data_IF_994931991095
#
_entry.id   IF_994931991095
#
_cell.length_a   1.000
_cell.length_b   1.000
_cell.length_c   1.000
_cell.angle_alpha   90.00
_cell.angle_beta   90.00
_cell.angle_gamma   90.00
#
_symmetry.space_group_name_H-M   'P 1'
#
loop_
_entity.id
_entity.type
_entity.pdbx_description
1 polymer ?
#
# COMPACT_ATOMS: atom_id res chain seq x y z
N UNK A 1 26.08 -61.92 49.63
CA UNK A 1 25.98 -60.51 49.34
C UNK A 1 25.52 -60.65 47.73
N UNK A 2 24.27 -59.81 47.45
CA UNK A 2 23.56 -59.81 46.92
C UNK A 2 23.30 -57.99 46.35
N UNK A 3 23.87 -57.45 45.59
CA UNK A 3 23.64 -56.07 45.30
C UNK A 3 22.43 -56.05 44.23
N UNK A 4 21.33 -55.04 44.62
CA UNK A 4 20.04 -54.81 44.35
C UNK A 4 20.06 -53.84 43.28
N UNK A 5 20.03 -54.14 42.00
CA UNK A 5 19.73 -52.96 40.89
C UNK A 5 18.32 -52.21 41.40
N UNK A 6 18.45 -50.64 41.81
CA UNK A 6 17.49 -49.54 41.41
C UNK A 6 18.34 -48.51 41.37
N UNK A 7 17.92 -47.55 40.52
CA UNK A 7 16.40 -47.08 39.32
C UNK A 7 16.92 -45.99 38.68
N UNK A 8 17.21 -46.10 37.44
CA UNK A 8 16.78 -44.89 36.45
C UNK A 8 15.57 -44.22 36.56
N UNK A 9 15.12 -42.76 36.87
CA UNK A 9 13.99 -42.05 36.74
C UNK A 9 14.69 -41.09 36.11
N UNK A 10 13.45 -41.08 35.00
CA UNK A 10 13.58 -40.13 34.12
C UNK A 10 13.10 -38.83 34.13
N UNK A 11 13.96 -37.37 34.30
CA UNK A 11 13.73 -36.61 34.35
C UNK A 11 13.29 -35.67 32.64
N UNK A 12 11.84 -36.15 32.03
CA UNK A 12 11.99 -35.26 30.97
C UNK A 12 10.32 -35.11 30.98
N UNK A 13 10.46 -33.54 31.46
CA UNK A 13 9.49 -33.09 31.59
C UNK A 13 9.83 -30.73 31.93
N UNK A 14 9.76 -30.18 30.93
CA UNK A 14 10.00 -28.96 30.53
C UNK A 14 10.72 -28.42 29.14
N UNK A 15 9.60 -29.38 27.97
CA UNK A 15 10.27 -29.03 26.61
C UNK A 15 8.59 -28.71 25.45
N UNK A 16 7.78 -28.15 26.05
CA UNK A 16 6.45 -27.95 25.33
C UNK A 16 6.43 -26.64 25.52
N UNK A 17 6.74 -25.55 25.23
CA UNK A 17 6.16 -24.26 25.55
C UNK A 17 6.88 -22.94 24.65
N UNK A 18 7.25 -23.74 23.30
CA UNK A 18 8.31 -22.17 22.66
C UNK A 18 7.08 -22.28 21.47
N UNK A 19 6.19 -22.69 20.86
CA UNK A 19 5.65 -22.31 19.75
C UNK A 19 4.36 -21.24 19.39
N UNK A 20 4.30 -20.58 20.74
CA UNK A 20 3.74 -19.44 20.72
C UNK A 20 4.34 -18.77 21.26
N UNK A 21 4.29 -17.00 20.78
CA UNK A 21 5.43 -15.98 21.26
C UNK A 21 4.98 -15.07 22.88
N UNK A 22 5.06 -16.42 23.50
CA UNK A 22 4.95 -16.00 25.00
C UNK A 22 6.36 -15.91 25.42
N UNK A 23 6.44 -14.85 26.22
CA UNK A 23 8.02 -14.50 27.06
C UNK A 23 7.41 -14.98 28.19
N UNK A 24 8.03 -16.71 29.01
CA UNK A 24 7.80 -17.01 30.17
C UNK A 24 8.27 -15.75 31.09
N UNK A 25 9.16 -14.59 31.13
CA UNK A 25 9.43 -13.83 32.04
C UNK A 25 8.21 -12.66 31.74
N UNK A 26 7.42 -12.51 30.88
CA UNK A 26 6.25 -11.75 31.26
C UNK A 26 5.04 -11.84 30.53
N UNK A 27 4.80 -13.50 31.44
CA UNK A 27 3.36 -14.29 30.72
C UNK A 27 2.22 -13.46 30.74
N UNK A 28 2.08 -12.22 31.51
CA UNK A 28 0.72 -11.64 31.49
C UNK A 28 0.45 -10.58 30.44
N UNK A 29 1.70 -9.74 29.86
CA UNK A 29 1.76 -9.01 29.31
C UNK A 29 0.95 -8.72 28.30
N UNK A 30 0.43 -9.87 27.77
CA UNK A 30 -0.80 -9.97 26.49
C UNK A 30 -1.86 -10.54 27.14
N UNK A 31 -2.19 -10.68 28.60
CA UNK A 31 -3.65 -11.06 29.00
C UNK A 31 -4.04 -10.37 29.79
N UNK A 32 -3.45 -9.38 29.50
CA UNK A 32 -4.21 -7.94 30.54
C UNK A 32 -5.37 -7.68 30.08
N UNK A 33 -6.27 -8.12 31.41
CA UNK A 33 -8.03 -7.41 31.02
C UNK A 33 -8.49 -6.70 29.96
N UNK A 34 -8.05 -5.24 30.23
CA UNK A 34 -8.12 -3.95 29.38
C UNK A 34 -8.12 -4.21 28.14
N UNK A 35 -6.86 -5.34 27.62
CA UNK A 35 -6.22 -5.74 26.50
C UNK A 35 -7.01 -6.49 26.04
N UNK A 36 -7.87 -7.71 26.56
CA UNK A 36 -8.57 -8.64 26.17
C UNK A 36 -9.99 -7.84 25.62
N UNK A 37 -10.25 -6.51 26.21
CA UNK A 37 -11.31 -5.75 26.39
C UNK A 37 -11.64 -5.15 24.90
N UNK A 38 -10.16 -4.47 25.00
CA UNK A 38 -9.84 -3.73 23.98
C UNK A 38 -10.09 -4.78 22.36
N UNK A 39 -9.64 -5.79 22.50
CA UNK A 39 -9.51 -6.52 21.06
C UNK A 39 -11.11 -7.02 21.15
N UNK A 40 -11.84 -6.93 22.47
CA UNK A 40 -13.17 -7.78 22.15
C UNK A 40 -14.25 -6.72 21.56
N UNK A 41 -13.90 -5.36 21.93
CA UNK A 41 -13.98 -4.36 20.79
C UNK A 41 -13.87 -3.90 19.66
N UNK A 42 -12.54 -4.04 19.26
CA UNK A 42 -12.30 -4.16 17.80
C UNK A 42 -12.50 -5.29 17.34
N UNK A 43 -12.75 -6.52 17.69
CA UNK A 43 -13.16 -7.61 16.83
C UNK A 43 -15.18 -7.27 16.26
N UNK A 44 -15.69 -6.53 17.39
CA UNK A 44 -17.06 -6.13 17.53
C UNK A 44 -17.15 -4.66 15.79
N UNK A 45 -15.99 -3.95 15.75
CA UNK A 45 -16.13 -2.99 14.53
C UNK A 45 -15.41 -1.99 15.61
N UNK A 46 -15.93 -1.79 16.86
CA UNK A 46 -15.96 -0.50 17.44
C UNK A 46 -14.24 0.28 17.73
N UNK A 47 -13.60 0.21 16.36
CA UNK A 47 -12.10 0.37 16.47
C UNK A 47 -11.90 1.81 17.55
N UNK A 48 -12.57 2.70 17.24
CA UNK A 48 -12.52 3.85 18.10
C UNK A 48 -12.40 3.60 19.77
N UNK A 49 -13.31 3.03 20.31
CA UNK A 49 -13.13 2.35 21.83
C UNK A 49 -12.44 1.49 22.14
N UNK A 50 -11.51 0.38 21.17
CA UNK A 50 -10.68 -0.44 21.10
C UNK A 50 -9.50 0.55 21.71
N UNK A 51 -9.16 1.56 20.40
CA UNK A 51 -8.25 2.24 20.66
C UNK A 51 -7.90 3.13 22.10
N UNK A 52 -8.87 3.90 22.46
CA UNK A 52 -9.27 4.41 23.59
C UNK A 52 -8.75 3.73 24.51
N UNK A 53 -9.33 2.81 24.71
CA UNK A 53 -8.72 0.97 25.77
C UNK A 53 -7.57 1.18 25.78
N UNK A 54 -6.96 0.88 24.85
CA UNK A 54 -5.44 0.97 24.45
C UNK A 54 -4.72 2.14 24.98
N UNK A 55 -5.00 3.13 24.69
CA UNK A 55 -4.37 4.22 24.92
C UNK A 55 -4.01 4.52 26.48
N UNK A 56 -5.06 4.35 27.00
CA UNK A 56 -5.37 3.99 28.67
C UNK A 56 -4.21 2.94 29.02
N UNK A 57 -4.08 1.49 28.31
CA UNK A 57 -3.70 0.65 28.85
C UNK A 57 -1.94 1.14 28.62
N UNK A 58 -1.76 2.17 27.68
CA UNK A 58 -0.31 2.58 27.36
C UNK A 58 0.25 3.71 27.62
N UNK A 59 -0.94 4.48 28.18
CA UNK A 59 -0.61 5.28 29.19
C UNK A 59 0.01 6.67 27.86
N UNK A 60 -0.83 6.35 26.84
CA UNK A 60 -0.34 7.42 25.60
C UNK A 60 -1.01 8.40 25.08
N UNK A 61 -2.15 8.83 26.06
CA UNK A 61 -3.32 10.05 25.77
C UNK A 61 -3.80 9.40 24.44
N UNK A 62 -4.99 10.61 23.68
CA UNK A 62 -5.33 10.18 22.70
C UNK A 62 -5.07 10.96 21.55
N UNK A 63 -5.24 10.34 20.39
CA UNK A 63 -4.66 10.66 19.22
C UNK A 63 -5.12 12.26 19.14
N UNK A 64 -4.26 13.32 18.76
CA UNK A 64 -4.84 14.85 18.59
C UNK A 64 -3.60 14.99 17.13
N UNK A 65 -4.37 15.76 16.31
CA UNK A 65 -3.59 16.09 15.22
C UNK A 65 -2.48 15.62 14.99
N UNK A 66 -2.12 14.53 14.70
CA UNK A 66 -1.40 13.49 14.03
C UNK A 66 -0.32 13.31 15.02
N UNK A 67 -0.47 13.86 16.72
CA UNK A 67 0.24 13.46 17.82
C UNK A 67 -0.21 12.63 18.64
N UNK A 68 0.62 11.52 19.26
CA UNK A 68 0.36 10.40 20.64
C UNK A 68 1.67 10.66 21.50
N UNK A 69 1.13 10.30 22.36
CA UNK A 69 2.37 10.10 23.22
C UNK A 69 2.92 8.41 22.96
N UNK A 70 4.42 8.78 23.23
CA UNK A 70 5.22 7.65 23.25
C UNK A 70 5.95 7.21 24.57
N UNK A 71 5.54 6.94 25.50
CA UNK A 71 5.98 6.61 26.40
C UNK A 71 6.72 5.43 26.48
N UNK A 72 7.57 5.42 27.76
CA UNK A 72 8.58 3.96 27.52
C UNK A 72 7.68 2.85 27.79
N UNK A 73 6.46 2.67 28.35
CA UNK A 73 5.45 1.73 28.08
C UNK A 73 4.76 1.56 26.90
N UNK A 74 5.01 2.34 25.74
CA UNK A 74 4.60 1.44 24.44
C UNK A 74 6.38 0.43 24.13
N UNK A 75 7.12 0.48 24.21
CA UNK A 75 8.35 -0.59 24.10
C UNK A 75 7.88 -1.62 24.96
N UNK A 76 7.46 -1.52 26.53
CA UNK A 76 7.46 -2.39 27.42
C UNK A 76 6.09 -3.53 26.91
N UNK A 77 5.38 -3.05 26.20
CA UNK A 77 3.75 -3.95 26.22
C UNK A 77 3.71 -3.71 24.45
N UNK A 78 4.69 -4.16 23.55
CA UNK A 78 4.92 -4.09 22.41
C UNK A 78 3.72 -4.79 21.27
N UNK A 79 3.60 -5.68 22.25
CA UNK A 79 1.93 -6.23 21.50
C UNK A 79 0.55 -5.59 21.43
N UNK A 80 -0.08 -4.81 22.53
CA UNK A 80 -0.83 -4.09 23.06
C UNK A 80 -0.47 -2.70 22.32
N UNK A 81 0.76 -2.45 22.06
CA UNK A 81 1.20 -1.04 21.27
C UNK A 81 0.95 -1.19 19.55
N UNK A 82 0.79 -2.33 19.26
CA UNK A 82 0.78 -3.03 17.74
C UNK A 82 -0.31 -2.86 17.57
N UNK A 83 -1.20 -3.48 18.48
CA UNK A 83 -2.75 -3.13 18.40
C UNK A 83 -3.49 -2.23 18.85
N UNK A 84 -2.99 -0.89 19.13
CA UNK A 84 -3.28 0.25 19.25
C UNK A 84 -3.05 0.78 17.39
N UNK A 85 -1.96 0.42 17.33
CA UNK A 85 -1.42 0.75 15.77
C UNK A 85 -2.61 0.00 14.52
N UNK A 86 -3.18 -1.20 14.85
CA UNK A 86 -4.37 -1.52 13.95
C UNK A 86 -5.43 -0.78 14.44
N UNK A 87 -6.01 -0.75 15.58
CA UNK A 87 -7.13 -0.27 15.88
C UNK A 87 -7.34 1.97 15.51
N UNK A 88 -5.92 2.25 15.55
CA UNK A 88 -5.70 3.32 14.89
C UNK A 88 -5.68 3.65 13.25
N UNK A 89 -5.02 2.96 12.33
CA UNK A 89 -5.42 2.09 11.26
C UNK A 89 -6.74 1.75 10.66
N UNK A 90 -7.44 1.26 12.05
CA UNK A 90 -8.77 0.29 11.10
C UNK A 90 -9.85 2.23 11.25
N UNK A 91 -9.48 2.96 11.85
CA UNK A 91 -10.13 4.51 12.59
C UNK A 91 -9.96 5.31 11.11
N UNK A 92 -8.71 5.06 10.43
CA UNK A 92 -7.55 6.34 9.33
C UNK A 92 -8.68 5.38 8.21
N UNK A 93 -8.85 3.82 7.64
CA UNK A 93 -9.53 3.38 7.13
C UNK A 93 -10.87 4.03 6.64
N UNK A 94 -11.26 4.79 7.69
CA UNK A 94 -13.22 5.44 7.89
C UNK A 94 -13.23 6.53 6.85
N UNK A 95 -12.25 7.21 7.29
CA UNK A 95 -12.19 8.58 6.52
C UNK A 95 -11.39 8.33 5.11
N UNK A 96 -12.25 8.57 3.95
CA UNK A 96 -11.94 8.39 2.87
C UNK A 96 -12.06 7.39 2.05
N UNK A 97 -12.09 7.34 0.77
CA UNK A 97 -11.95 6.04 -0.35
C UNK A 97 -11.53 5.07 0.20
N UNK A 98 -11.66 3.84 -0.01
CA UNK A 98 -11.08 2.43 -0.04
C UNK A 98 -10.31 2.50 -1.28
N UNK A 99 -9.53 1.54 -0.97
CA UNK A 99 -8.16 1.51 -2.14
C UNK A 99 -8.91 0.69 -3.41
N UNK A 100 -8.78 1.10 -4.64
CA UNK A 100 -9.14 1.05 -6.31
C UNK A 100 -10.86 1.97 -6.38
N UNK A 101 -11.17 2.43 -5.40
CA UNK A 101 -12.53 3.00 -5.57
C UNK A 101 -11.99 4.52 -5.81
N UNK A 102 -10.75 4.95 -5.67
CA UNK A 102 -9.99 6.55 -5.83
C UNK A 102 -10.55 7.35 -7.58
N UNK A 103 -11.15 6.56 -8.73
CA UNK A 103 -11.62 6.62 -9.95
C UNK A 103 -13.04 7.13 -9.53
N UNK A 104 -13.71 6.13 -8.70
CA UNK A 104 -15.35 6.31 -9.41
C UNK A 104 -15.91 7.50 -8.48
N UNK A 105 -15.49 8.70 -7.72
CA UNK A 105 -17.06 9.62 -7.47
C UNK A 105 -16.72 11.25 -7.75
N UNK A 106 -17.35 11.21 -8.78
CA UNK A 106 -17.20 12.84 -9.38
C UNK A 106 -18.56 13.25 -8.17
N UNK A 107 -18.03 12.88 -6.97
CA UNK A 107 -18.92 13.71 -5.97
C UNK A 107 -18.02 14.35 -4.93
N UNK A 108 -18.19 15.03 -3.93
CA UNK A 108 -17.74 16.15 -3.43
C UNK A 108 -17.58 15.08 -1.47
N UNK A 109 -15.77 15.07 -1.92
CA UNK A 109 -15.62 14.37 -0.55
C UNK A 109 -15.86 15.54 0.55
N UNK A 110 -16.01 15.48 1.87
CA UNK A 110 -15.17 16.60 2.61
C UNK A 110 -14.18 17.04 2.88
N UNK A 111 -13.48 17.84 2.74
CA UNK A 111 -12.27 17.89 2.60
C UNK A 111 -11.28 18.17 4.10
N UNK A 112 -11.83 17.97 4.58
CA UNK A 112 -10.85 17.59 5.82
C UNK A 112 -10.95 15.89 6.15
N UNK A 113 -11.43 14.99 5.20
CA UNK A 113 -11.29 13.65 5.49
C UNK A 113 -9.91 13.16 5.20
N UNK A 114 -9.43 13.72 4.68
CA UNK A 114 -7.69 13.79 3.77
C UNK A 114 -7.06 13.68 4.84
N UNK A 115 -6.95 15.12 6.15
CA UNK A 115 -6.76 15.29 7.01
C UNK A 115 -6.42 14.63 8.02
N UNK A 116 -7.87 14.29 8.51
CA UNK A 116 -8.43 13.27 9.05
C UNK A 116 -7.63 11.52 9.64
N UNK A 117 -8.07 11.46 7.93
CA UNK A 117 -6.98 9.82 8.06
C UNK A 117 -5.70 10.28 8.25
N UNK A 118 -4.75 11.12 7.85
CA UNK A 118 -3.47 11.91 7.96
C UNK A 118 -3.27 11.87 8.98
N UNK A 119 -3.87 12.96 10.38
CA UNK A 119 -4.04 12.47 11.32
C UNK A 119 -3.94 11.32 12.24
N UNK A 120 -5.00 10.26 11.58
CA UNK A 120 -5.20 8.83 12.47
C UNK A 120 -3.53 8.25 12.06
N UNK A 121 -3.30 8.29 10.77
CA UNK A 121 -1.58 7.63 10.39
C UNK A 121 -0.59 8.06 11.15
N UNK A 122 -0.71 9.44 10.74
CA UNK A 122 0.50 9.64 11.54
C UNK A 122 0.44 9.60 12.98
N UNK A 123 -0.46 9.61 14.10
CA UNK A 123 -0.79 8.80 15.27
C UNK A 123 -0.19 7.24 15.55
N UNK A 124 -0.78 6.43 14.65
CA UNK A 124 -0.22 5.19 14.83
C UNK A 124 1.07 4.36 14.28
N UNK A 125 1.90 5.52 13.07
CA UNK A 125 3.19 5.74 12.40
C UNK A 125 4.29 5.78 13.83
N UNK A 126 3.64 6.81 14.57
CA UNK A 126 4.71 6.37 16.36
C UNK A 126 4.26 5.88 17.24
N UNK A 127 3.29 4.85 17.18
CA UNK A 127 3.22 3.62 17.87
C UNK A 127 4.09 2.45 17.33
N UNK A 128 3.87 2.61 16.45
CA UNK A 128 4.14 1.38 15.61
C UNK A 128 5.58 1.39 14.84
N UNK A 129 5.89 2.54 14.47
CA UNK A 129 7.96 2.94 14.68
C UNK A 129 8.54 2.49 15.61
N UNK A 130 8.35 2.74 16.99
CA UNK A 130 8.60 2.58 18.66
C UNK A 130 8.80 0.73 18.54
N UNK A 131 8.25 0.37 18.27
CA UNK A 131 7.95 -1.45 17.96
C UNK A 131 9.08 -1.89 17.18
N UNK A 132 8.59 -1.16 15.44
CA UNK A 132 9.65 -2.03 14.46
C UNK A 132 11.14 -1.50 14.92
N UNK A 133 11.56 -0.48 15.14
CA UNK A 133 12.99 0.40 15.32
C UNK A 133 13.70 -0.20 16.87
N UNK A 134 13.02 -0.77 17.64
CA UNK A 134 13.25 -1.57 18.96
C UNK A 134 13.95 -2.72 18.74
N UNK A 135 15.42 -2.94 18.53
CA UNK A 135 15.70 -4.45 18.10
C UNK A 135 16.10 -5.24 19.35
N UNK A 136 15.52 -4.86 20.62
CA UNK A 136 15.13 -6.15 21.78
C UNK A 136 14.01 -6.94 21.47
N UNK A 137 12.99 -6.21 20.74
CA UNK A 137 11.55 -6.90 20.10
C UNK A 137 11.81 -8.27 19.21
N UNK A 138 10.86 -9.20 19.64
CA UNK A 138 11.05 -10.85 18.78
C UNK A 138 11.09 -10.13 17.10
N UNK A 139 11.68 -10.51 16.24
CA UNK A 139 12.13 -10.43 15.05
C UNK A 139 10.69 -10.66 13.82
N UNK A 140 9.63 -11.36 14.34
CA UNK A 140 8.47 -11.77 13.71
C UNK A 140 7.57 -9.98 14.60
N UNK A 141 7.37 -9.91 15.22
CA UNK A 141 6.71 -8.84 15.88
C UNK A 141 7.29 -7.41 15.31
N UNK A 142 8.85 -7.08 15.01
CA UNK A 142 9.30 -5.82 14.12
C UNK A 142 9.04 -6.06 12.80
N UNK A 143 8.47 -6.91 11.96
CA UNK A 143 8.31 -7.44 10.89
C UNK A 143 6.55 -6.99 10.56
N UNK A 144 5.83 -7.18 11.27
CA UNK A 144 4.62 -7.23 11.33
C UNK A 144 4.19 -5.43 11.75
N UNK A 145 5.14 -5.33 12.46
CA UNK A 145 4.95 -3.41 12.53
C UNK A 145 5.58 -2.86 11.59
N UNK A 146 6.63 -3.32 10.84
CA UNK A 146 6.76 -2.73 9.30
C UNK A 146 6.51 -3.11 8.08
N UNK A 147 5.03 -4.22 8.31
CA UNK A 147 3.90 -4.46 7.59
C UNK A 147 2.90 -3.67 7.61
N UNK A 148 3.05 -3.23 8.86
CA UNK A 148 1.33 -2.27 9.42
C UNK A 148 1.82 -0.91 9.11
N UNK A 149 3.00 -0.26 9.24
CA UNK A 149 4.17 0.50 8.89
C UNK A 149 3.27 0.65 7.63
N UNK A 150 4.10 0.18 6.49
CA UNK A 150 3.66 0.05 4.69
C UNK A 150 2.34 0.16 4.61
N UNK A 151 1.53 -0.37 5.03
CA UNK A 151 -0.12 -0.24 4.99
C UNK A 151 -0.44 1.04 5.55
N UNK A 152 0.02 1.65 6.46
CA UNK A 152 -0.49 2.91 7.03
C UNK A 152 0.25 4.15 5.79
N UNK A 153 1.23 3.60 5.56
CA UNK A 153 2.15 5.01 4.40
C UNK A 153 0.86 4.71 3.13
N UNK A 154 0.76 3.39 3.00
CA UNK A 154 0.07 3.45 1.37
C UNK A 154 -1.48 4.35 1.71
N UNK A 155 -2.54 4.33 3.30
CA UNK A 155 -2.95 4.77 3.17
C UNK A 155 -3.52 6.26 2.45
N UNK A 156 -2.16 6.86 2.85
CA UNK A 156 -1.75 8.65 2.59
C UNK A 156 -0.81 8.49 0.91
N UNK A 157 -1.34 7.27 -0.12
CA UNK A 157 -0.23 7.37 -0.85
C UNK A 157 0.99 8.05 -0.89
N UNK A 158 1.79 7.22 0.46
CA UNK A 158 3.10 7.70 0.28
C UNK A 158 4.00 6.40 -0.18
N UNK A 159 3.39 6.63 -1.35
CA UNK A 159 3.93 4.76 -2.04
C UNK A 159 5.67 4.52 -2.15
N UNK A 160 6.90 5.32 -1.85
CA UNK A 160 7.76 4.80 -2.05
C UNK A 160 8.39 4.70 -0.25
N UNK A 161 7.93 5.33 0.49
CA UNK A 161 7.85 5.21 1.97
C UNK A 161 7.50 3.60 2.61
N UNK A 162 6.02 3.70 1.48
CA UNK A 162 5.51 2.29 2.28
C UNK A 162 6.10 0.84 1.90
N UNK A 163 6.67 1.03 -0.11
CA UNK A 163 7.76 0.24 -0.72
C UNK A 163 8.71 0.30 0.41
N UNK A 164 9.60 0.94 1.19
CA UNK A 164 10.43 1.71 2.23
C UNK A 164 10.43 0.44 3.28
N UNK A 165 9.00 0.33 3.86
CA UNK A 165 8.91 -0.33 4.87
C UNK A 165 8.73 -1.83 4.74
N UNK A 166 7.76 -2.32 3.76
CA UNK A 166 7.25 -3.64 2.87
C UNK A 166 8.92 -4.07 3.21
N UNK A 167 9.83 -3.61 2.63
CA UNK A 167 11.45 -4.07 2.08
C UNK A 167 11.67 -4.57 3.86
N UNK A 168 11.87 -3.48 4.73
CA UNK A 168 12.44 -3.68 6.27
C UNK A 168 11.47 -4.71 6.77
N UNK A 169 10.37 -5.53 6.46
CA UNK A 169 9.50 -6.54 6.72
C UNK A 169 9.89 -7.49 6.35
N UNK A 170 10.46 -7.96 5.08
CA UNK A 170 10.97 -8.35 4.17
C UNK A 170 12.34 -8.87 5.03
N UNK A 171 13.23 -7.83 4.89
CA UNK A 171 14.34 -8.49 5.87
C UNK A 171 13.95 -9.23 6.83
N UNK A 172 13.41 -9.07 7.54
CA UNK A 172 12.70 -10.04 8.87
C UNK A 172 12.03 -11.25 8.74
N UNK A 173 11.22 -10.85 8.15
CA UNK A 173 10.69 -12.70 7.35
C UNK A 173 10.22 -12.21 5.71
N UNK A 174 11.14 -13.11 5.19
CA UNK A 174 11.11 -13.43 3.99
C UNK A 174 9.57 -14.27 3.28
N UNK A 175 9.67 -13.48 2.30
CA UNK A 175 8.33 -14.04 1.17
C UNK A 175 8.25 -15.56 1.20
N UNK A 176 7.77 -16.59 1.70
CA UNK A 176 7.45 -17.88 1.74
C UNK A 176 6.33 -18.47 0.85
N UNK A 177 5.99 -19.30 0.25
CA UNK A 177 5.14 -19.78 -0.59
C UNK A 177 4.46 -21.21 0.58
N UNK A 178 3.15 -21.44 0.21
CA UNK A 178 2.57 -22.29 1.52
C UNK A 178 3.17 -23.79 1.53
N UNK A 179 4.58 -24.28 0.85
CA UNK A 179 5.51 -25.24 0.75
C UNK A 179 6.76 -24.51 1.59
N UNK A 180 6.72 -23.06 2.04
CA UNK A 180 7.85 -22.81 2.13
C UNK A 180 8.59 -21.81 1.31
N UNK A 181 9.92 -21.91 1.49
CA UNK A 181 10.90 -20.97 0.89
C UNK A 181 10.63 -21.50 -0.78
N UNK A 182 10.99 -20.38 -1.61
CA UNK A 182 10.66 -20.74 -3.18
C UNK A 182 11.86 -22.26 -3.73
N UNK A 183 11.12 -22.65 -3.97
CA UNK A 183 12.03 -24.38 -4.50
C UNK A 183 12.40 -25.27 -3.27
N UNK A 184 11.51 -24.73 -2.17
CA UNK A 184 11.42 -26.09 -1.50
C UNK A 184 9.61 -26.95 -1.82
N UNK A 185 10.35 -28.20 -1.62
CA UNK A 185 9.38 -29.17 -2.66
C UNK A 185 8.14 -29.68 -1.41
N UNK A 186 6.94 -29.52 -1.99
CA UNK A 186 5.67 -30.13 -1.16
C UNK A 186 5.69 -31.29 -0.93
N UNK A 187 6.66 -32.43 -1.22
CA UNK A 187 6.83 -34.12 -0.50
C UNK A 187 8.21 -33.84 0.94
N UNK A 188 9.05 -32.26 1.14
CA UNK A 188 9.92 -32.62 1.70
C UNK A 188 9.53 -32.62 2.95
N UNK A 189 9.30 -33.52 3.83
CA UNK A 189 8.77 -33.67 5.55
C UNK A 189 9.64 -32.53 6.45
N UNK A 190 10.08 -31.45 6.03
CA UNK A 190 9.74 -30.05 6.70
C UNK A 190 8.69 -29.19 6.61
N UNK A 191 7.91 -29.39 7.68
CA UNK A 191 7.19 -28.51 7.90
C UNK A 191 7.58 -26.97 8.16
N UNK A 192 7.57 -25.86 7.49
CA UNK A 192 7.68 -24.35 7.83
C UNK A 192 6.99 -23.88 8.44
N UNK A 193 7.29 -23.06 9.19
CA UNK A 193 6.26 -22.30 9.92
C UNK A 193 5.92 -20.87 8.75
N UNK A 194 4.90 -21.25 8.09
CA UNK A 194 5.03 -19.79 6.83
C UNK A 194 4.26 -18.62 7.74
N UNK A 195 4.65 -17.98 8.53
CA UNK A 195 4.43 -16.28 8.64
C UNK A 195 4.06 -15.76 7.55
N UNK A 196 2.47 -15.06 7.18
CA UNK A 196 2.20 -14.80 5.90
C UNK A 196 2.51 -13.49 5.91
N UNK A 197 2.64 -12.67 6.92
CA UNK A 197 3.01 -11.33 7.01
C UNK A 197 4.46 -11.00 5.50
N UNK A 198 4.84 -12.22 5.46
CA UNK A 198 6.39 -11.89 4.46
C UNK A 198 5.95 -12.37 3.11
N UNK A 199 4.89 -12.70 2.81
CA UNK A 199 3.82 -12.78 1.01
C UNK A 199 2.75 -11.89 1.33
N UNK A 200 2.14 -11.37 2.24
CA UNK A 200 1.77 -10.37 2.26
C UNK A 200 2.27 -9.08 1.99
N UNK A 201 3.70 -8.55 2.59
CA UNK A 201 4.36 -7.60 2.23
C UNK A 201 4.93 -8.11 1.09
N UNK A 202 5.59 -8.60 0.40
CA UNK A 202 5.61 -8.71 -1.22
C UNK A 202 4.85 -8.52 -1.68
N UNK A 203 3.72 -9.05 -1.88
CA UNK A 203 2.57 -8.41 -2.53
C UNK A 203 1.82 -6.82 -2.53
N UNK A 204 1.95 -6.36 -0.74
CA UNK A 204 1.44 -4.70 -0.77
C UNK A 204 2.47 -3.91 -1.46
N UNK A 205 4.10 -4.60 -1.92
CA UNK A 205 5.13 -3.96 -2.05
C UNK A 205 4.84 -3.86 -4.02
N UNK A 206 4.81 -4.89 -4.06
CA UNK A 206 4.55 -4.83 -5.55
C UNK A 206 3.19 -3.86 -6.05
N UNK A 207 2.19 -4.21 -5.17
CA UNK A 207 1.02 -3.26 -5.25
C UNK A 207 1.93 -1.52 -5.51
N UNK A 208 2.34 -1.34 -4.57
CA UNK A 208 3.18 0.26 -3.96
C UNK A 208 3.95 0.31 -5.35
N UNK A 209 4.68 0.06 -5.56
CA UNK A 209 6.05 -0.13 -6.83
C UNK A 209 4.79 0.42 -8.38
N UNK A 210 3.52 -0.70 -8.31
CA UNK A 210 2.81 0.09 -9.52
C UNK A 210 2.20 0.96 -9.64
N UNK A 211 1.88 1.79 -8.39
CA UNK A 211 1.00 2.80 -7.85
C UNK A 211 2.29 4.03 -8.13
N UNK A 212 3.52 3.54 -7.84
CA UNK A 212 4.63 4.88 -8.29
C UNK A 212 4.94 4.82 -9.49
N UNK A 213 4.65 3.76 -10.89
CA UNK A 213 4.26 3.65 -12.04
C UNK A 213 3.58 4.30 -12.61
N UNK A 214 2.18 3.93 -12.28
CA UNK A 214 0.97 4.49 -13.03
C UNK A 214 1.36 6.14 -12.87
N UNK A 215 1.22 6.81 -11.29
CA UNK A 215 1.87 8.45 -10.91
C UNK A 215 2.65 9.27 -12.40
N UNK A 216 3.63 8.31 -12.58
CA UNK A 216 4.60 8.77 -13.49
C UNK A 216 4.02 8.64 -14.87
N UNK A 217 3.30 8.04 -15.81
CA UNK A 217 2.80 7.80 -16.52
C UNK A 217 1.62 8.39 -16.98
N UNK A 218 0.63 8.89 -15.12
CA UNK A 218 -0.39 9.89 -15.95
C UNK A 218 0.30 11.40 -15.87
N UNK A 219 1.46 11.44 -15.65
CA UNK A 219 2.03 13.13 -15.63
C UNK A 219 2.01 13.38 -17.27
N UNK A 220 1.63 14.55 -17.83
CA UNK A 220 1.89 14.40 -19.02
C UNK A 220 3.24 14.60 -19.92
N UNK A 221 2.84 14.06 -21.03
CA UNK A 221 4.35 14.07 -21.61
C UNK A 221 5.20 14.98 -21.54
N UNK A 222 5.91 15.50 -20.98
CA UNK A 222 6.65 16.59 -20.63
C UNK A 222 6.91 17.65 -21.91
N UNK A 223 6.19 18.50 -22.37
CA UNK A 223 6.36 19.15 -23.69
C UNK A 223 7.71 20.10 -23.71
N UNK A 224 8.66 19.76 -23.87
CA UNK A 224 9.98 19.70 -24.53
C UNK A 224 10.27 20.33 -25.13
N UNK A 225 11.16 21.78 -25.00
CA UNK A 225 11.21 22.57 -25.84
C UNK A 225 11.67 21.99 -27.15
N UNK A 226 10.98 22.19 -28.20
CA UNK A 226 10.69 21.43 -29.55
C UNK A 226 12.09 21.62 -30.18
N UNK A 227 12.51 20.14 -30.75
CA UNK A 227 13.45 20.20 -31.99
C UNK A 227 13.69 21.63 -32.72
N UNK A 228 14.57 22.11 -32.43
CA UNK A 228 14.25 23.48 -33.41
C UNK A 228 16.21 24.09 -32.70
N UNK A 229 17.04 23.56 -33.69
CA UNK A 229 18.16 23.90 -33.96
C UNK A 229 18.56 25.03 -33.71
N UNK A 230 19.60 25.11 -32.76
CA UNK A 230 20.51 26.52 -32.19
C UNK A 230 22.17 26.04 -31.93
N UNK A 231 23.03 26.15 -32.47
CA UNK A 231 24.70 25.62 -32.52
C UNK A 231 25.03 27.06 -31.45
N UNK A 232 25.99 26.37 -30.98
CA UNK A 232 27.17 27.27 -30.27
C UNK A 232 27.33 28.08 -28.83
N UNK A 233 28.74 27.35 -28.49
CA UNK A 233 29.45 27.93 -27.17
C UNK A 233 28.96 27.13 -25.96
N UNK A 234 30.30 26.61 -25.66
CA UNK A 234 30.99 26.85 -24.25
C UNK A 234 30.52 27.45 -23.23
N UNK A 235 30.67 27.02 -22.26
CA UNK A 235 32.41 27.09 -21.32
C UNK A 235 32.23 26.46 -20.61
N UNK A 236 33.39 26.22 -18.99
CA UNK A 236 33.86 25.58 -18.21
C UNK A 236 33.41 25.73 -17.10
N UNK A 237 32.60 24.45 -16.35
CA UNK A 237 31.90 24.68 -14.96
C UNK A 237 32.48 23.97 -14.04
N UNK A 238 33.78 23.38 -13.45
CA UNK A 238 33.94 23.01 -12.55
C UNK A 238 33.95 23.21 -11.12
N UNK A 239 34.57 22.08 -10.20
CA UNK A 239 34.66 22.11 -8.87
C UNK A 239 34.89 22.99 -8.72
N UNK A 240 34.62 23.60 -6.70
CA UNK A 240 34.64 22.80 -5.89
C UNK A 240 34.01 23.29 -4.25
N UNK A 241 33.99 22.48 -3.29
CA UNK A 241 33.33 23.13 -2.17
C UNK A 241 34.47 23.87 -1.85
N UNK A 242 33.35 24.67 -0.88
CA UNK A 242 33.81 24.95 0.77
C UNK A 242 33.07 25.51 1.45
N UNK A 243 33.32 25.04 2.77
CA UNK A 243 32.64 25.47 4.26
C UNK A 243 32.92 26.92 4.66
N UNK A 244 32.34 27.43 5.43
CA UNK A 244 32.42 27.81 6.91
C UNK A 244 31.40 28.78 7.01
N UNK A 245 30.98 28.94 8.69
CA UNK A 245 30.98 29.73 9.50
C UNK A 245 29.71 31.09 9.39
N UNK A 246 29.34 31.33 10.27
CA UNK A 246 28.84 32.53 11.16
C UNK A 246 28.78 33.62 11.47
N UNK A 247 27.71 34.33 12.14
CA UNK A 247 27.12 35.43 12.09
C UNK A 247 25.72 35.14 13.15
N UNK A 248 26.37 36.04 14.20
CA UNK A 248 24.86 36.61 15.26
C UNK A 248 24.23 37.57 14.62
N UNK A 249 22.80 37.79 14.16
CA UNK A 249 22.23 38.58 14.04
C UNK A 249 21.30 39.31 15.26
N UNK A 250 20.62 39.73 15.43
CA UNK A 250 19.63 39.95 16.64
C UNK A 250 18.54 41.07 16.80
N UNK A 251 17.82 41.13 17.59
CA UNK A 251 17.14 42.62 18.28
C UNK A 251 15.62 42.55 17.36
N UNK A 252 14.40 42.17 17.93
CA UNK A 252 13.49 43.27 18.30
C UNK A 252 12.26 43.48 17.55
N UNK A 253 11.34 44.00 17.75
CA UNK A 253 10.13 44.64 17.59
C UNK A 253 9.31 44.20 16.31
N UNK A 254 7.80 44.26 16.36
CA UNK A 254 6.60 44.41 17.50
C UNK A 254 5.56 45.32 16.67
N UNK A 255 4.23 45.46 16.93
CA UNK A 255 3.57 45.86 16.52
C UNK A 255 2.76 46.15 15.15
N UNK A 256 1.50 46.02 14.64
CA UNK A 256 -0.03 45.92 15.32
C UNK A 256 -0.82 45.91 14.44
N UNK A 257 -2.26 45.95 14.66
CA UNK A 257 -3.66 46.46 14.70
C UNK A 257 -4.09 46.92 13.08
N UNK A 258 -4.65 46.62 12.66
CA UNK A 258 -5.94 46.77 11.94
C UNK A 258 -6.46 47.40 10.99
N UNK A 259 -7.96 47.43 10.87
CA UNK A 259 -8.64 47.63 9.87
C UNK A 259 -9.34 46.98 8.66
N UNK A 260 -10.63 46.53 8.52
CA UNK A 260 -11.71 46.89 8.55
C UNK A 260 -12.63 47.46 7.23
N UNK A 261 -13.39 47.29 6.57
CA UNK A 261 -14.15 47.67 6.07
C UNK A 261 -13.80 47.81 4.05
N UNK A 262 -15.03 48.14 3.21
CA UNK A 262 -16.50 47.86 3.34
C UNK A 262 -16.58 47.25 1.78
N UNK A 263 -17.99 46.56 1.82
CA UNK A 263 -18.91 46.72 0.69
C UNK A 263 -18.15 46.14 -1.07
N UNK A 264 -19.32 45.30 -1.62
CA UNK A 264 -19.94 45.58 -2.76
C UNK A 264 -19.26 46.23 -4.22
N UNK A 265 -19.11 45.86 -5.43
CA UNK A 265 -20.56 46.04 -6.39
C UNK A 265 -21.04 44.99 -7.14
N UNK A 266 -22.55 45.45 -7.44
CA UNK A 266 -22.58 44.30 -8.35
C UNK A 266 -22.90 44.48 -9.73
N UNK A 267 -22.54 44.43 -10.76
CA UNK A 267 -22.93 44.64 -12.22
C UNK A 267 -23.56 43.19 -12.87
N UNK A 268 -24.50 43.46 -13.60
CA UNK A 268 -24.87 42.48 -14.69
C UNK A 268 -24.61 43.22 -15.94
N UNK A 269 -24.89 42.27 -16.92
CA UNK A 269 -25.93 42.91 -18.27
C UNK A 269 -25.68 41.40 -19.09
N UNK A 270 -26.59 41.30 -20.14
CA UNK A 270 -27.11 40.36 -20.82
C UNK A 270 -26.93 40.51 -22.39
N UNK A 271 -26.45 39.76 -23.18
CA UNK A 271 -26.69 39.80 -24.88
C UNK A 271 -26.32 38.82 -25.54
N UNK A 272 -26.79 37.95 -26.41
CA UNK A 272 -27.84 37.82 -26.83
C UNK A 272 -27.95 38.10 -28.48
N UNK A 273 -28.24 36.85 -29.04
CA UNK A 273 -28.11 36.90 -30.71
C UNK A 273 -27.09 37.34 -31.68
N UNK A 274 -26.91 36.63 -33.25
CA UNK A 274 -27.37 35.16 -33.66
C UNK A 274 -27.27 35.20 -35.04
N UNK A 275 -26.82 33.98 -35.61
CA UNK A 275 -26.67 33.56 -36.70
C UNK A 275 -25.61 33.42 -37.74
N UNK A 276 -25.58 32.77 -38.74
CA UNK A 276 -24.69 32.96 -40.15
C UNK A 276 -23.98 31.04 -40.57
N UNK A 277 -25.27 30.68 -41.46
CA UNK A 277 -24.82 29.80 -42.45
C UNK A 277 -24.09 30.88 -43.53
N UNK A 278 -22.91 29.98 -44.38
CA UNK A 278 -23.70 29.98 -45.77
C UNK A 278 -22.55 28.59 -46.35
N UNK A 279 -22.25 27.79 -47.38
CA UNK A 279 -21.74 27.20 -48.20
C UNK A 279 -20.94 27.74 -49.39
N UNK A 280 -19.70 27.41 -49.87
CA UNK A 280 -19.30 26.90 -50.96
C UNK A 280 -18.83 25.77 -51.79
N UNK A 281 -18.99 25.45 -52.71
CA UNK A 281 -18.34 24.31 -53.00
C UNK A 281 -17.84 24.69 -54.15
N UNK A 282 -16.34 24.18 -54.99
CA UNK A 282 -16.14 23.51 -56.50
C UNK A 282 -15.06 23.28 -56.60
N UNK A 283 -14.53 21.77 -57.79
CA UNK A 283 -13.50 21.70 -57.81
C UNK A 283 -12.07 22.22 -58.66
N UNK A 284 -11.11 21.08 -58.33
CA UNK A 284 -10.35 21.13 -59.68
C UNK A 284 -9.46 19.75 -60.25
N UNK A 285 -9.12 19.22 -61.31
CA UNK A 285 -8.09 18.37 -61.87
C UNK A 285 -6.89 18.80 -62.61
N UNK A 286 -6.58 18.18 -63.44
CA UNK A 286 -6.05 16.23 -63.08
C UNK A 286 -4.57 16.33 -64.16
N UNK A 287 -3.53 15.79 -63.72
CA UNK A 287 -3.86 14.10 -62.93
C UNK A 287 -2.53 13.73 -62.36
N UNK A 288 -1.30 12.90 -63.48
CA UNK A 288 -0.51 11.94 -62.35
C UNK A 288 1.04 12.27 -62.73
N UNK A 289 1.62 11.70 -61.66
CA UNK A 289 3.19 11.16 -61.85
C UNK A 289 3.10 10.28 -61.14
N UNK A 290 3.93 9.37 -61.78
CA UNK A 290 5.03 8.04 -61.05
C UNK A 290 4.40 7.50 -59.44
N UNK A 291 4.41 6.17 -59.55
CA UNK A 291 4.04 5.49 -57.98
C UNK A 291 5.35 4.62 -57.29
N UNK A 292 5.70 5.20 -56.22
CA UNK A 292 6.59 4.29 -55.28
C UNK A 292 5.87 3.30 -54.28
N UNK A 293 6.57 2.32 -54.25
CA UNK A 293 5.89 1.08 -53.41
C UNK A 293 4.71 1.31 -52.28
N UNK A 294 3.56 0.59 -52.12
CA UNK A 294 2.61 1.75 -50.92
C UNK A 294 3.98 1.72 -49.46
N UNK A 295 3.69 2.09 -48.40
CA UNK A 295 4.00 1.84 -46.68
C UNK A 295 3.02 0.94 -46.46
N UNK A 296 3.86 0.12 -45.24
CA UNK A 296 3.55 -0.92 -45.27
C UNK A 296 1.98 -0.29 -43.85
N UNK A 297 1.35 -1.00 -44.04
CA UNK A 297 -0.17 -0.58 -43.25
C UNK A 297 0.53 -0.67 -41.75
N UNK A 298 0.09 0.66 -41.23
CA UNK A 298 -0.12 0.85 -39.95
C UNK A 298 0.01 -0.33 -38.80
N UNK A 299 0.49 -0.49 -37.69
CA UNK A 299 0.63 -1.61 -36.88
C UNK A 299 -0.96 -1.31 -36.25
N UNK A 300 -1.73 -2.75 -36.04
CA UNK A 300 -2.94 -2.62 -35.39
C UNK A 300 -3.28 -2.17 -33.55
N UNK A 301 -4.20 -0.72 -33.99
CA UNK A 301 -4.25 -0.20 -32.80
C UNK A 301 -4.40 -0.88 -31.36
N UNK A 302 -4.01 -0.82 -30.20
CA UNK A 302 -4.55 -1.71 -29.09
C UNK A 302 -6.30 -1.63 -28.84
N UNK A 303 -7.03 -1.13 -29.48
CA UNK A 303 -8.61 -1.27 -29.28
C UNK A 303 -9.02 -2.37 -30.36
N UNK A 304 -8.45 -2.44 -31.74
CA UNK A 304 -8.36 -3.89 -32.45
C UNK A 304 -7.69 -4.95 -31.79
N UNK A 305 -7.15 -5.09 -30.40
CA UNK A 305 -6.78 -6.11 -30.15
C UNK A 305 -7.54 -6.35 -29.01
N UNK A 306 -7.96 -5.53 -28.47
CA UNK A 306 -9.06 -5.58 -26.92
C UNK A 306 -10.34 -5.78 -27.37
N UNK A 307 -10.71 -5.31 -28.75
CA UNK A 307 -12.20 -6.03 -29.46
C UNK A 307 -12.22 -7.59 -29.49
N UNK A 308 -10.74 -7.88 -30.22
CA UNK A 308 -10.02 -9.16 -30.37
C UNK A 308 -10.54 -10.08 -29.19
N UNK A 309 -9.90 -9.42 -28.16
CA UNK A 309 -9.41 -10.65 -26.87
C UNK A 309 -10.95 -10.79 -26.14
N UNK A 310 -12.30 -9.61 -26.32
CA UNK A 310 -13.44 -9.42 -26.18
C UNK A 310 -14.69 -9.92 -27.19
N UNK A 311 -14.18 -10.61 -27.72
CA UNK A 311 -14.86 -11.38 -28.61
C UNK A 311 -14.38 -13.28 -28.54
N UNK A 312 -13.01 -13.43 -28.10
CA UNK A 312 -12.72 -14.38 -27.39
C UNK A 312 -13.16 -14.83 -26.46
N UNK A 313 -13.47 -13.45 -25.05
CA UNK A 313 -13.82 -14.23 -24.25
C UNK A 313 -15.56 -14.35 -24.10
N UNK A 314 -16.33 -13.74 -25.00
CA UNK A 314 -17.83 -13.86 -25.86
C UNK A 314 -18.00 -15.74 -25.89
N UNK A 315 -17.16 -15.55 -26.77
CA UNK A 315 -17.24 -17.29 -27.14
C UNK A 315 -16.42 -18.35 -26.76
N UNK A 316 -15.69 -17.55 -25.74
CA UNK A 316 -14.66 -18.99 -24.73
C UNK A 316 -16.76 -20.09 -24.43
N UNK A 317 -15.86 -20.93 -24.53
CA UNK A 317 -17.09 -22.59 -24.21
C UNK A 317 -17.43 -21.97 -22.28
N UNK A 318 -18.59 -22.10 -22.22
CA UNK A 318 -18.78 -22.46 -20.55
C UNK A 318 -18.57 -23.94 -19.68
N UNK A 319 -17.78 -23.46 -18.84
CA UNK A 319 -17.26 -24.96 -17.85
C UNK A 319 -18.52 -26.21 -18.08
N UNK A 320 -19.23 -25.72 -17.94
CA UNK A 320 -20.61 -26.75 -17.74
C UNK A 320 -20.03 -27.42 -19.56
N UNK A 321 -20.18 -27.09 -20.35
CA UNK A 321 -19.62 -27.03 -22.12
C UNK A 321 -18.53 -27.92 -22.19
N UNK A 322 -17.39 -27.73 -21.70
CA UNK A 322 -16.53 -28.39 -21.36
C UNK A 322 -16.29 -29.83 -20.69
N UNK A 323 -17.01 -29.21 -19.47
CA UNK A 323 -17.27 -30.50 -18.59
C UNK A 323 -17.83 -31.99 -19.00
N UNK A 324 -18.97 -31.56 -20.51
CA UNK A 324 -19.67 -32.49 -20.57
C UNK A 324 -18.64 -32.85 -22.10
N UNK A 325 -17.84 -31.82 -22.81
CA UNK A 325 -16.99 -32.43 -24.13
C UNK A 325 -16.03 -33.43 -23.51
N UNK A 326 -15.53 -33.14 -21.82
CA UNK A 326 -14.33 -34.06 -21.35
C UNK A 326 -14.57 -35.25 -21.06
N UNK A 327 -16.18 -35.47 -20.45
CA UNK A 327 -16.84 -36.78 -20.25
C UNK A 327 -17.43 -37.44 -21.90
N UNK A 328 -17.73 -36.84 -22.57
CA UNK A 328 -18.05 -38.00 -23.59
C UNK A 328 -16.53 -38.19 -24.54
N UNK A 329 -15.79 -37.54 -24.12
CA UNK A 329 -14.46 -38.02 -24.71
C UNK A 329 -14.01 -39.09 -23.82
N UNK A 330 -14.02 -39.36 -23.09
CA UNK A 330 -13.86 -40.37 -21.51
C UNK A 330 -14.56 -41.26 -22.39
N UNK A 331 -15.92 -41.41 -22.61
CA UNK A 331 -16.88 -42.60 -23.07
C UNK A 331 -16.45 -43.00 -24.17
N UNK A 332 -15.87 -42.19 -25.06
CA UNK A 332 -15.36 -42.86 -26.46
C UNK A 332 -14.40 -43.66 -26.43
N UNK A 333 -13.21 -43.37 -25.64
CA UNK A 333 -12.05 -44.21 -25.44
C UNK A 333 -12.57 -45.88 -25.00
N UNK A 334 -13.14 -46.13 -24.29
CA UNK A 334 -13.86 -47.27 -23.41
C UNK A 334 -14.42 -48.35 -24.23
N UNK A 335 -15.00 -47.45 -25.98
CA UNK A 335 -15.54 -48.18 -26.59
C UNK A 335 -15.07 -49.24 -27.47
N UNK A 336 -13.52 -48.59 -27.44
CA UNK A 336 -12.51 -49.55 -28.85
C UNK A 336 -11.66 -50.45 -27.94
N UNK A 337 -12.38 -51.37 -27.42
CA UNK A 337 -10.91 -52.09 -26.70
C UNK A 337 -11.45 -53.33 -26.64
N UNK A 338 -12.89 -53.98 -27.35
CA UNK A 338 -13.04 -55.10 -27.61
C UNK A 338 -13.28 -55.27 -29.27
N UNK A 339 -13.00 -55.31 -29.78
CA UNK A 339 -12.79 -56.15 -31.23
C UNK A 339 -11.67 -56.94 -32.10
#
# INVERSE_FOLDING_TARGET
MTRFRRLFFVAVACAVVAACGWDPSRPFDRESPQVNEALRVYDAGEAGSAAELLQDYLATGGCQEGNIGTPPRVRDKSNGSFDLGLALFKIAEAYGHRFGDEENDAGFLDPDLPKMRGSQVDCALRVVRAIAEDATQPAALRARARYLEGNLLFLTAAYKEAVTAYEKALELIPAMGDAGPIGAAADAQVTWDVDPIGRDAAWNRAVALRRIEDKKDASPPDSGPGDGGGENQNEDGGNDKQDQDGGDGKDDDKNKDGGKDDKDDQNKDAGKDAGGDDKKDDPNKDDPKDAGPPPPPPPPSRQSQDERILDQLENAPTVQQEAAKKQGRARKVKGTADK
#
